data_IF_236279981493
#
_entry.id   IF_236279981493
#
_cell.length_a   1.000
_cell.length_b   1.000
_cell.length_c   1.000
_cell.angle_alpha   90.00
_cell.angle_beta   90.00
_cell.angle_gamma   90.00
#
_symmetry.space_group_name_H-M   'P 1'
#
loop_
_entity.id
_entity.type
_entity.pdbx_description
1 polymer ?
#
# COMPACT_ATOMS: atom_id res chain seq x y z
N UNK A 1 1.67 22.51 -12.71
CA UNK A 1 0.38 22.22 -13.71
C UNK A 1 -0.37 20.38 -13.71
N UNK A 2 -1.15 20.27 -13.36
CA UNK A 2 -1.82 18.68 -13.35
C UNK A 2 -1.60 17.84 -14.64
N UNK A 3 -0.73 16.72 -14.95
CA UNK A 3 -0.15 16.54 -15.65
C UNK A 3 -1.57 15.63 -16.41
N UNK A 4 -2.02 15.62 -15.94
CA UNK A 4 -4.28 14.91 -16.27
C UNK A 4 -4.56 16.05 -16.96
N UNK A 5 -4.63 17.26 -16.66
CA UNK A 5 -5.33 18.63 -17.02
C UNK A 5 -4.79 18.88 -18.70
N UNK A 6 -3.19 18.70 -18.48
CA UNK A 6 -2.13 19.10 -20.04
C UNK A 6 -2.59 18.14 -20.84
N UNK A 7 -2.41 17.29 -20.32
CA UNK A 7 -3.24 15.76 -21.67
C UNK A 7 -4.52 15.66 -22.05
N UNK A 8 -5.48 16.56 -21.26
CA UNK A 8 -6.56 16.79 -21.25
C UNK A 8 -6.94 17.84 -22.55
N UNK A 9 -6.72 19.03 -22.17
CA UNK A 9 -6.57 20.03 -22.70
C UNK A 9 -5.95 20.03 -24.03
N UNK A 10 -4.35 19.54 -24.29
CA UNK A 10 -3.62 19.11 -25.08
C UNK A 10 -4.96 18.10 -26.13
N UNK A 11 -5.21 17.00 -25.92
CA UNK A 11 -6.42 16.42 -26.85
C UNK A 11 -7.24 17.14 -26.97
N UNK A 12 -8.11 18.10 -26.46
CA UNK A 12 -9.47 18.71 -26.88
C UNK A 12 -8.90 19.25 -28.07
N UNK A 13 -7.64 20.40 -27.96
CA UNK A 13 -6.90 20.98 -28.83
C UNK A 13 -6.72 20.33 -30.22
N UNK A 14 -5.96 19.00 -30.00
CA UNK A 14 -5.67 18.18 -31.22
C UNK A 14 -7.04 18.01 -31.75
N UNK A 15 -8.16 17.32 -31.37
CA UNK A 15 -9.67 17.55 -31.92
C UNK A 15 -9.80 18.38 -32.82
N UNK A 16 -10.25 19.73 -32.08
CA UNK A 16 -10.51 21.19 -32.82
C UNK A 16 -9.59 21.28 -34.45
N UNK A 17 -8.49 21.21 -33.93
CA UNK A 17 -7.48 21.21 -35.11
C UNK A 17 -7.76 20.17 -36.29
N UNK A 18 -7.82 19.00 -35.83
CA UNK A 18 -7.62 18.17 -36.89
C UNK A 18 -9.53 17.68 -37.42
N UNK A 19 -10.49 18.45 -36.16
CA UNK A 19 -11.64 18.70 -37.15
C UNK A 19 -12.15 19.88 -38.35
N UNK A 20 -11.33 20.91 -37.70
CA UNK A 20 -11.18 22.16 -38.81
C UNK A 20 -10.16 21.79 -39.60
N UNK A 21 -9.49 21.24 -39.92
CA UNK A 21 -8.61 20.14 -40.86
C UNK A 21 -9.63 19.28 -42.28
N UNK A 22 -10.37 18.29 -41.80
CA UNK A 22 -11.32 17.67 -41.92
C UNK A 22 -12.47 18.52 -42.83
N UNK A 23 -12.85 19.56 -42.59
CA UNK A 23 -13.87 20.28 -42.59
C UNK A 23 -13.16 21.21 -44.14
N UNK A 24 -11.99 21.74 -44.14
CA UNK A 24 -11.17 22.53 -44.89
C UNK A 24 -11.26 21.36 -45.84
N UNK A 25 -10.39 20.30 -45.78
CA UNK A 25 -10.23 19.48 -46.65
C UNK A 25 -11.35 18.89 -47.69
N UNK A 26 -12.47 19.31 -46.87
CA UNK A 26 -14.16 18.87 -47.27
C UNK A 26 -14.57 19.42 -48.73
N UNK A 27 -14.13 20.69 -48.20
CA UNK A 27 -14.93 21.95 -48.55
C UNK A 27 -13.48 22.38 -49.64
N UNK A 28 -12.56 22.44 -50.05
CA UNK A 28 -11.15 22.38 -50.68
C UNK A 28 -11.25 21.96 -52.22
N UNK A 29 -11.45 22.31 -53.31
CA UNK A 29 -11.17 21.41 -54.63
C UNK A 29 -10.19 21.01 -54.66
N UNK A 30 -8.42 22.14 -54.07
CA UNK A 30 -7.12 21.58 -54.50
C UNK A 30 -6.86 21.01 -53.27
N UNK A 31 -6.86 19.58 -53.51
CA UNK A 31 -6.62 18.70 -52.17
C UNK A 31 -5.09 18.21 -51.93
N UNK A 32 -3.72 18.89 -51.48
CA UNK A 32 -2.75 18.15 -50.93
C UNK A 32 -2.98 16.70 -50.68
N UNK A 33 -2.47 15.41 -51.28
CA UNK A 33 -2.67 14.27 -50.65
C UNK A 33 -2.51 14.02 -48.66
N UNK A 34 -1.67 14.65 -48.46
CA UNK A 34 -1.23 14.67 -46.87
C UNK A 34 -2.02 15.71 -46.26
N UNK A 35 -3.26 16.03 -45.98
CA UNK A 35 -4.11 17.00 -45.15
C UNK A 35 -4.90 16.12 -44.89
N UNK A 36 -5.80 15.19 -45.20
CA UNK A 36 -6.48 14.19 -44.94
C UNK A 36 -6.12 13.67 -44.11
N UNK A 37 -4.67 12.75 -44.36
CA UNK A 37 -3.80 12.63 -43.51
C UNK A 37 -3.42 12.93 -42.12
N UNK A 38 -3.16 13.85 -42.05
CA UNK A 38 -2.84 14.98 -41.30
C UNK A 38 -3.89 14.98 -40.33
N UNK A 39 -5.55 15.47 -40.89
CA UNK A 39 -6.65 15.68 -40.05
C UNK A 39 -6.76 14.61 -39.45
N UNK A 40 -6.90 13.38 -39.48
CA UNK A 40 -6.98 11.59 -38.92
C UNK A 40 -6.07 11.32 -38.21
N UNK A 41 -4.83 11.96 -38.10
CA UNK A 41 -3.94 11.77 -37.55
C UNK A 41 -3.68 12.53 -35.99
N UNK A 42 -4.17 13.91 -36.25
CA UNK A 42 -4.48 15.06 -35.41
C UNK A 42 -6.01 14.05 -34.12
N UNK A 43 -6.91 13.79 -35.19
CA UNK A 43 -8.63 13.22 -34.30
C UNK A 43 -8.05 12.19 -33.97
N UNK A 44 -7.11 11.33 -34.08
CA UNK A 44 -6.48 9.69 -33.53
C UNK A 44 -5.47 10.29 -32.13
N UNK A 45 -4.91 11.31 -32.24
CA UNK A 45 -3.50 12.07 -31.40
C UNK A 45 -4.99 12.24 -30.36
N UNK A 46 -5.64 12.75 -30.36
CA UNK A 46 -6.29 13.64 -29.84
C UNK A 46 -7.34 12.68 -28.41
N UNK A 47 -7.71 11.84 -29.29
CA UNK A 47 -9.11 11.24 -28.70
C UNK A 47 -7.85 10.24 -27.64
N UNK A 48 -6.70 9.68 -27.95
CA UNK A 48 -5.61 8.95 -27.47
C UNK A 48 -5.24 9.57 -26.11
N UNK A 49 -4.93 11.11 -26.31
CA UNK A 49 -4.68 11.76 -24.79
C UNK A 49 -5.80 11.91 -24.12
N UNK A 50 -6.41 12.21 -24.81
CA UNK A 50 -8.38 12.43 -23.95
C UNK A 50 -8.35 10.78 -23.14
N UNK A 51 -8.23 9.99 -23.97
CA UNK A 51 -8.80 8.43 -23.62
C UNK A 51 -7.71 8.10 -22.47
N UNK A 52 -6.41 8.26 -22.58
CA UNK A 52 -5.24 8.05 -21.74
C UNK A 52 -5.42 9.04 -20.31
N UNK A 53 -6.18 10.32 -20.27
CA UNK A 53 -6.55 11.07 -19.34
C UNK A 53 -7.73 11.61 -18.80
N UNK A 54 -8.13 10.43 -19.13
CA UNK A 54 -10.07 9.81 -18.61
C UNK A 54 -9.58 8.42 -17.82
N UNK A 55 -8.60 7.64 -18.69
CA UNK A 55 -8.23 6.54 -17.21
C UNK A 55 -7.72 7.15 -16.20
N UNK A 56 -8.46 6.35 -14.88
CA UNK A 56 -7.68 6.58 -13.89
C UNK A 56 -6.04 6.13 -13.90
N UNK A 57 -5.23 6.68 -13.62
CA UNK A 57 -3.57 6.24 -13.02
C UNK A 57 -4.06 4.92 -13.05
N UNK A 58 -3.05 4.21 -13.92
CA UNK A 58 -3.25 2.54 -13.55
C UNK A 58 -2.48 3.16 -12.02
N UNK A 59 -3.12 2.03 -10.95
CA UNK A 59 -2.60 1.98 -9.94
C UNK A 59 -1.29 1.30 -10.18
N UNK A 60 -0.08 1.88 -10.90
CA UNK A 60 0.85 1.35 -10.55
C UNK A 60 0.87 0.42 -9.28
N UNK A 61 2.00 -0.51 -8.91
CA UNK A 61 2.33 -0.97 -7.96
C UNK A 61 3.89 -0.33 -7.66
N UNK A 62 3.38 1.37 -7.82
CA UNK A 62 4.47 1.75 -6.84
C UNK A 62 4.41 0.89 -5.55
N UNK A 63 5.45 1.61 -5.10
CA UNK A 63 5.88 0.92 -4.03
C UNK A 63 5.00 0.99 -2.99
N UNK A 64 4.22 0.17 -2.04
CA UNK A 64 3.06 0.61 -1.13
C UNK A 64 3.12 1.94 -0.47
N UNK A 65 1.95 2.94 -0.67
CA UNK A 65 1.96 3.77 0.35
C UNK A 65 2.50 4.10 1.21
N UNK A 66 3.65 4.96 1.16
CA UNK A 66 4.67 4.75 2.72
C UNK A 66 3.77 5.21 3.74
N UNK A 67 3.75 3.56 4.52
CA UNK A 67 2.73 4.32 6.10
C UNK A 67 3.16 5.22 6.99
N UNK A 68 1.91 5.93 7.39
CA UNK A 68 2.14 7.04 8.04
C UNK A 68 3.21 7.00 9.27
N UNK A 69 3.91 7.84 9.28
CA UNK A 69 4.87 7.39 10.86
C UNK A 69 4.45 6.82 11.95
N UNK A 70 2.82 7.44 12.20
CA UNK A 70 1.79 6.70 13.27
C UNK A 70 1.70 5.23 13.20
N UNK A 71 1.89 4.86 11.65
CA UNK A 71 1.35 3.65 11.82
C UNK A 71 2.54 2.77 11.85
N UNK A 72 3.82 3.27 11.42
CA UNK A 72 4.74 2.43 11.33
C UNK A 72 5.28 2.04 12.88
N UNK A 73 5.30 3.34 13.92
CA UNK A 73 5.52 3.73 15.10
C UNK A 73 4.15 2.70 15.88
N UNK A 74 3.47 2.52 15.77
CA UNK A 74 2.25 1.59 16.07
C UNK A 74 2.89 -0.06 16.05
N UNK A 75 2.91 0.15 14.73
CA UNK A 75 3.17 -1.65 14.18
C UNK A 75 4.73 -1.76 15.06
N UNK A 76 5.78 -0.71 15.15
CA UNK A 76 6.91 -1.47 15.91
C UNK A 76 7.06 -1.13 17.49
N UNK A 77 5.51 -0.35 18.02
CA UNK A 77 5.45 -0.97 18.99
C UNK A 77 4.65 -2.09 19.41
N UNK A 78 3.92 -2.83 18.69
CA UNK A 78 2.99 -3.55 18.87
C UNK A 78 4.09 -4.88 18.73
N UNK A 79 4.86 -4.98 17.74
CA UNK A 79 6.63 -5.93 17.59
C UNK A 79 6.70 -6.11 18.80
N UNK A 80 7.29 -5.16 19.28
CA UNK A 80 8.23 -4.74 20.53
C UNK A 80 7.74 -5.28 21.60
N UNK A 81 6.29 -4.89 21.93
CA UNK A 81 5.68 -5.37 23.11
C UNK A 81 5.28 -6.68 22.81
N UNK A 82 4.90 -7.80 21.72
CA UNK A 82 4.56 -8.96 22.01
C UNK A 82 6.07 -9.48 21.89
N UNK A 83 7.19 -9.20 21.58
CA UNK A 83 8.20 -9.83 21.33
C UNK A 83 8.48 -9.95 22.85
N UNK A 84 8.41 -8.89 23.39
CA UNK A 84 8.97 -8.77 24.99
C UNK A 84 8.24 -9.85 25.81
N UNK A 85 6.73 -9.71 25.26
CA UNK A 85 5.77 -11.24 26.29
C UNK A 85 6.54 -12.70 26.04
N UNK A 86 7.01 -12.28 24.58
CA UNK A 86 7.61 -14.50 24.30
C UNK A 86 9.23 -14.10 25.32
N UNK A 87 9.92 -13.10 24.86
CA UNK A 87 11.08 -13.00 26.69
C UNK A 87 10.51 -13.46 27.65
N UNK A 88 9.89 -12.51 28.15
CA UNK A 88 9.18 -13.21 29.52
C UNK A 88 8.38 -14.38 29.91
N UNK A 89 7.93 -15.49 28.63
CA UNK A 89 7.56 -16.19 28.70
C UNK A 89 9.03 -17.38 29.05
N UNK A 90 9.86 -17.37 28.10
CA UNK A 90 11.50 -17.67 28.27
C UNK A 90 11.96 -17.38 29.38
N UNK A 91 12.10 -16.77 29.92
CA UNK A 91 12.41 -16.28 31.67
C UNK A 91 11.73 -17.45 32.64
N UNK A 92 10.60 -17.51 32.35
CA UNK A 92 9.71 -17.95 33.38
C UNK A 92 9.79 -19.44 33.06
N UNK A 93 10.13 -20.05 31.95
CA UNK A 93 10.26 -21.37 31.25
C UNK A 93 11.46 -21.58 32.09
N UNK A 94 12.58 -20.73 32.21
CA UNK A 94 14.25 -20.60 32.24
C UNK A 94 13.93 -20.92 33.98
N UNK A 95 13.42 -20.10 34.36
CA UNK A 95 13.00 -19.92 36.09
C UNK A 95 12.42 -21.35 36.82
N UNK A 96 11.61 -21.72 35.95
CA UNK A 96 11.08 -23.18 36.49
C UNK A 96 11.98 -24.40 36.33
N UNK A 97 12.71 -23.94 35.61
CA UNK A 97 13.87 -25.41 35.35
C UNK A 97 14.84 -25.15 35.91
N UNK A 98 15.62 -24.28 36.52
CA UNK A 98 16.29 -24.20 37.16
C UNK A 98 15.38 -24.34 39.20
N UNK A 99 14.52 -24.63 39.52
CA UNK A 99 14.46 -25.21 40.62
C UNK A 99 14.92 -26.44 40.87
N UNK A 100 14.79 -26.95 42.21
CA UNK A 100 15.27 -28.03 42.27
C UNK A 100 14.58 -29.54 42.04
N UNK A 101 13.19 -29.41 41.75
CA UNK A 101 11.92 -29.59 41.59
C UNK A 101 11.18 -28.84 40.63
N UNK A 102 11.70 -29.28 39.17
CA UNK A 102 10.92 -28.45 38.49
C UNK A 102 9.47 -28.52 38.24
N UNK A 103 8.32 -27.60 38.03
CA UNK A 103 7.16 -28.40 37.31
C UNK A 103 6.82 -28.26 36.38
N UNK A 104 6.79 -29.65 35.63
CA UNK A 104 6.51 -29.70 34.12
C UNK A 104 5.99 -29.95 33.41
N UNK A 105 4.30 -29.49 33.82
CA UNK A 105 3.39 -28.67 33.60
C UNK A 105 3.14 -27.39 33.42
N UNK A 106 3.92 -26.59 34.34
CA UNK A 106 3.82 -25.55 34.18
C UNK A 106 4.76 -25.02 32.81
N UNK A 107 5.70 -25.53 32.71
CA UNK A 107 7.09 -25.47 31.78
C UNK A 107 6.25 -26.15 30.39
N UNK A 108 5.47 -26.69 30.61
CA UNK A 108 4.83 -27.06 28.85
C UNK A 108 3.39 -26.34 28.57
N UNK A 109 2.68 -25.96 29.89
CA UNK A 109 1.52 -24.37 29.92
C UNK A 109 2.48 -23.02 29.17
N UNK A 110 3.80 -22.72 29.62
CA UNK A 110 4.48 -21.71 29.39
C UNK A 110 5.42 -21.80 28.14
N UNK A 111 5.61 -22.84 27.40
CA UNK A 111 6.01 -22.91 26.22
C UNK A 111 4.53 -22.93 25.22
N UNK A 112 3.29 -23.41 25.60
CA UNK A 112 2.12 -23.24 24.70
C UNK A 112 2.00 -22.05 24.11
N UNK A 113 1.37 -21.14 25.43
CA UNK A 113 1.81 -19.23 25.75
C UNK A 113 2.89 -18.87 24.54
N UNK A 114 4.10 -19.23 24.89
CA UNK A 114 4.95 -18.83 23.78
C UNK A 114 4.84 -18.99 22.90
N UNK A 115 4.36 -20.16 22.33
CA UNK A 115 4.00 -20.96 21.12
C UNK A 115 3.01 -20.13 19.99
N UNK A 116 1.85 -19.45 20.97
CA UNK A 116 0.88 -18.48 20.54
C UNK A 116 1.40 -17.13 20.05
N UNK A 117 1.74 -16.74 21.36
CA UNK A 117 2.15 -15.57 20.92
C UNK A 117 3.67 -14.95 19.57
N UNK A 118 4.24 -16.14 19.44
CA UNK A 118 4.93 -16.47 18.47
C UNK A 118 4.36 -16.33 16.99
N UNK A 119 2.77 -17.58 17.11
CA UNK A 119 2.19 -17.54 16.10
C UNK A 119 1.46 -16.04 15.88
N UNK A 120 0.81 -15.23 17.00
CA UNK A 120 0.36 -14.02 17.03
C UNK A 120 0.94 -12.87 16.28
N UNK A 121 2.66 -12.88 16.75
CA UNK A 121 3.79 -11.68 16.24
C UNK A 121 3.79 -11.97 14.82
N UNK A 122 4.01 -12.85 14.12
CA UNK A 122 4.06 -13.50 12.96
C UNK A 122 2.97 -13.56 12.34
N UNK A 123 1.78 -13.26 12.61
CA UNK A 123 0.53 -12.62 11.93
C UNK A 123 0.40 -11.38 11.55
N UNK A 124 0.77 -10.33 12.77
CA UNK A 124 0.54 -8.90 12.68
C UNK A 124 1.14 -8.00 11.35
N UNK A 125 0.28 -7.59 11.38
CA UNK A 125 0.47 -6.55 9.77
C UNK A 125 0.26 -5.37 10.36
N UNK A 126 1.08 -4.46 9.53
CA UNK A 126 1.20 -2.69 9.74
C UNK A 126 -0.16 -2.39 9.23
N UNK A 127 -0.89 -3.00 7.86
CA UNK A 127 -2.03 -2.58 7.88
C UNK A 127 -3.46 -2.78 8.41
N UNK A 128 -3.00 -3.45 9.35
CA UNK A 128 -4.16 -4.39 10.32
C UNK A 128 -3.94 -3.42 11.71
N UNK A 129 -4.83 -2.04 11.61
CA UNK A 129 -4.35 -1.42 12.79
C UNK A 129 -5.18 -2.01 13.92
N UNK A 130 -6.31 -2.62 13.55
CA UNK A 130 -6.81 -3.31 14.82
C UNK A 130 -6.32 -4.32 15.39
N UNK A 131 -5.51 -5.38 14.82
CA UNK A 131 -4.55 -6.31 15.54
C UNK A 131 -3.35 -5.67 15.95
N UNK A 132 -2.78 -4.11 15.51
CA UNK A 132 -1.47 -4.26 15.90
C UNK A 132 -2.21 -3.02 17.63
N UNK A 133 -3.25 -2.55 17.30
CA UNK A 133 -3.92 -1.64 18.61
C UNK A 133 -4.05 -2.22 19.75
N UNK A 134 -4.87 -3.67 19.55
CA UNK A 134 -5.42 -5.02 20.47
C UNK A 134 -4.03 -5.76 20.87
N UNK A 135 -2.98 -5.90 20.54
CA UNK A 135 -1.26 -6.43 20.57
C UNK A 135 -0.77 -5.22 21.74
N UNK A 136 -0.83 -3.89 21.50
CA UNK A 136 -0.41 -3.34 22.60
C UNK A 136 -0.97 -2.81 23.98
N UNK A 137 -2.08 -2.89 23.68
CA UNK A 137 -3.23 -2.97 24.82
C UNK A 137 -3.20 -4.11 25.63
N UNK A 138 -3.22 -5.39 25.11
CA UNK A 138 -3.16 -6.48 26.02
C UNK A 138 -2.07 -6.84 26.51
N UNK A 139 -0.56 -6.72 25.92
CA UNK A 139 1.00 -6.62 26.33
C UNK A 139 1.25 -5.80 27.01
N UNK A 140 1.19 -4.67 26.48
CA UNK A 140 1.67 -3.42 27.29
C UNK A 140 1.72 -3.13 28.60
N UNK A 141 0.69 -3.08 29.34
CA UNK A 141 0.77 -3.05 30.40
C UNK A 141 1.82 -4.66 31.31
N UNK A 142 1.56 -5.40 31.15
CA UNK A 142 2.38 -6.39 31.75
C UNK A 142 3.55 -6.45 31.38
N UNK A 143 4.00 -5.94 30.26
CA UNK A 143 5.56 -5.81 29.61
C UNK A 143 6.28 -4.67 30.52
N UNK A 144 5.18 -3.78 30.79
CA UNK A 144 5.70 -2.12 31.72
C UNK A 144 5.95 -2.68 33.04
N UNK A 145 5.25 -3.52 33.54
CA UNK A 145 5.21 -4.03 35.12
C UNK A 145 6.05 -4.58 35.34
N UNK A 146 7.51 -5.64 34.44
CA UNK A 146 7.68 -6.79 34.59
C UNK A 146 9.27 -5.97 34.38
N UNK A 147 9.82 -4.72 34.08
CA UNK A 147 10.76 -4.06 33.49
C UNK A 147 10.82 -3.56 34.99
#
# INVERSE_FOLDING_TARGET
MNNRIVRFLVGALSLIVGLAMAVNYHFNELRPLNEGFQSALFMMLGLALIYKASKPAKKDNAMPAQWTDQQLAAFEAAMETIGNMIALKARDIHAERSKGAPNQALIDQLRAEQAELVVERSRLRIDDSVAVAHAIERYGPIVKASV
#
